data_IF_396876374733
#
_entry.id   IF_396876374733
#
_cell.length_a   1.000
_cell.length_b   1.000
_cell.length_c   1.000
_cell.angle_alpha   90.00
_cell.angle_beta   90.00
_cell.angle_gamma   90.00
#
_symmetry.space_group_name_H-M   'P 1'
#
loop_
_entity.id
_entity.type
_entity.pdbx_description
1 polymer ?
#
# COMPACT_ATOMS: atom_id res chain seq x y z
N UNK A 1 -10.51 2.92 5.72
CA UNK A 1 -10.34 1.53 5.88
C UNK A 1 -11.31 0.30 6.57
N UNK A 2 -12.33 0.57 7.39
CA UNK A 2 -13.04 -0.44 7.83
C UNK A 2 -13.68 -1.35 6.45
N UNK A 3 -14.33 -0.32 5.55
CA UNK A 3 -15.28 -0.60 4.30
C UNK A 3 -14.06 -1.78 3.62
N UNK A 4 -13.21 -1.43 3.64
CA UNK A 4 -12.33 -2.76 2.38
C UNK A 4 -11.81 -3.65 3.07
N UNK A 5 -11.44 -3.69 3.96
CA UNK A 5 -10.49 -4.64 4.97
C UNK A 5 -11.89 -5.32 5.54
N UNK A 6 -13.30 -4.67 5.46
CA UNK A 6 -14.35 -5.93 5.63
C UNK A 6 -14.75 -6.83 4.46
N UNK A 7 -14.80 -6.23 2.73
CA UNK A 7 -14.90 -6.29 1.24
C UNK A 7 -14.12 -7.95 1.29
N UNK A 8 -12.77 -7.51 1.37
CA UNK A 8 -11.69 -8.39 1.48
C UNK A 8 -11.83 -9.68 2.29
N UNK A 9 -12.19 -9.42 3.73
CA UNK A 9 -12.71 -10.29 4.79
C UNK A 9 -13.74 -11.24 4.55
N UNK A 10 -14.71 -10.88 3.86
CA UNK A 10 -16.05 -11.58 3.17
C UNK A 10 -15.37 -12.88 2.02
N UNK A 11 -14.39 -12.26 1.23
CA UNK A 11 -14.08 -12.72 -0.03
C UNK A 11 -12.98 -14.19 0.65
N UNK A 12 -12.42 -13.60 1.75
CA UNK A 12 -11.08 -14.54 2.46
C UNK A 12 -12.32 -15.69 3.06
N UNK A 13 -13.17 -15.38 3.56
CA UNK A 13 -14.33 -16.32 4.40
C UNK A 13 -14.98 -17.33 3.50
N UNK A 14 -15.19 -16.44 1.91
CA UNK A 14 -15.68 -17.68 1.26
C UNK A 14 -14.41 -18.66 0.78
N UNK A 15 -13.38 -17.95 0.74
CA UNK A 15 -12.28 -18.84 0.10
C UNK A 15 -11.58 -19.93 1.57
N UNK A 16 -12.43 -20.13 2.74
CA UNK A 16 -12.08 -20.78 3.67
C UNK A 16 -10.37 -20.39 4.39
N UNK A 17 -10.39 -18.94 3.86
CA UNK A 17 -9.18 -18.61 4.59
C UNK A 17 -9.45 -18.09 6.01
N UNK A 18 -8.67 -19.08 7.30
CA UNK A 18 -8.95 -18.42 8.39
C UNK A 18 -8.79 -16.97 8.85
N UNK A 19 -9.48 -16.94 10.21
CA UNK A 19 -9.37 -15.54 10.98
C UNK A 19 -8.32 -15.59 12.31
N UNK A 20 -7.90 -14.38 12.28
CA UNK A 20 -8.25 -12.83 12.11
C UNK A 20 -6.85 -12.64 10.50
N UNK A 21 -8.01 -12.10 10.05
CA UNK A 21 -7.17 -11.71 8.33
C UNK A 21 -6.55 -10.54 8.37
N UNK A 22 -6.65 -9.29 9.72
CA UNK A 22 -6.18 -8.20 9.75
C UNK A 22 -5.29 -7.83 11.32
N UNK A 23 -4.57 -7.22 11.18
CA UNK A 23 -3.89 -6.62 12.42
C UNK A 23 -4.86 -5.72 13.05
N UNK A 24 -4.99 -5.58 14.35
CA UNK A 24 -5.89 -4.57 14.49
C UNK A 24 -5.26 -3.00 14.57
N UNK A 25 -6.47 -2.24 13.69
CA UNK A 25 -5.73 -0.54 13.64
C UNK A 25 -5.09 -1.05 12.24
N UNK A 26 -4.82 0.18 11.93
CA UNK A 26 -3.90 0.33 10.35
C UNK A 26 -3.10 1.63 11.01
N UNK A 27 -1.97 2.14 10.04
CA UNK A 27 -0.94 3.05 10.24
C UNK A 27 -1.91 4.39 8.98
N UNK A 28 -1.66 5.23 9.56
CA UNK A 28 -1.85 6.82 9.00
C UNK A 28 -1.08 7.81 9.17
N UNK A 29 -0.65 7.79 7.89
CA UNK A 29 0.52 9.35 8.36
C UNK A 29 -0.32 10.40 6.78
N UNK A 30 -0.65 11.81 7.67
CA UNK A 30 -1.07 12.65 6.46
C UNK A 30 0.37 13.46 5.92
N UNK A 31 0.88 13.51 4.38
CA UNK A 31 1.63 14.05 3.79
C UNK A 31 1.55 15.49 3.46
N UNK A 32 2.10 16.55 4.19
CA UNK A 32 1.94 17.76 3.80
C UNK A 32 2.98 18.92 2.97
N UNK A 33 3.31 18.25 2.30
CA UNK A 33 4.31 18.56 1.35
C UNK A 33 4.55 17.90 -0.07
N UNK A 34 4.62 18.31 -1.04
CA UNK A 34 5.36 17.55 -2.23
C UNK A 34 6.23 16.99 -2.28
N UNK A 35 7.61 17.11 -1.86
CA UNK A 35 8.82 17.30 -0.92
C UNK A 35 8.74 15.75 -0.73
N UNK A 36 7.54 15.28 0.50
CA UNK A 36 7.36 14.27 1.11
C UNK A 36 6.94 13.07 0.69
N UNK A 37 6.14 13.41 -0.83
CA UNK A 37 5.81 12.43 -1.49
C UNK A 37 6.07 11.22 -2.26
N UNK A 38 7.56 12.22 -2.81
CA UNK A 38 8.27 11.47 -3.63
C UNK A 38 9.23 10.62 -2.69
N UNK A 39 9.38 10.70 -1.43
CA UNK A 39 10.14 10.07 -0.39
C UNK A 39 9.40 8.60 -0.17
N UNK A 40 8.45 8.86 0.41
CA UNK A 40 7.02 8.18 0.51
C UNK A 40 6.98 6.90 -0.46
N UNK A 41 6.66 7.60 -1.85
CA UNK A 41 6.63 6.43 -2.82
C UNK A 41 7.71 5.86 -2.91
N UNK A 42 8.96 6.13 -2.78
CA UNK A 42 9.90 5.58 -3.53
C UNK A 42 10.43 4.40 -1.86
N UNK A 43 9.81 4.69 -0.53
CA UNK A 43 9.81 4.04 0.74
C UNK A 43 9.09 3.21 0.27
N UNK A 44 7.63 3.30 -0.56
CA UNK A 44 6.67 2.23 -0.48
C UNK A 44 7.20 0.76 -1.41
N UNK A 45 7.94 1.56 -2.47
CA UNK A 45 8.56 0.90 -3.73
C UNK A 45 9.78 -0.16 -3.35
N UNK A 46 10.57 0.31 -2.70
CA UNK A 46 11.55 -0.29 -1.72
C UNK A 46 11.29 -1.23 -1.08
N UNK A 47 10.12 -0.94 -0.68
CA UNK A 47 9.99 -2.47 0.59
C UNK A 47 9.99 -3.75 0.34
N UNK A 48 9.58 -4.37 -1.30
CA UNK A 48 9.58 -5.70 -1.37
C UNK A 48 11.43 -5.94 -0.96
N UNK A 49 12.01 -5.11 -1.95
CA UNK A 49 13.30 -5.32 -1.42
C UNK A 49 14.19 -5.36 0.16
N UNK A 50 13.96 -4.28 0.49
CA UNK A 50 14.01 -4.00 1.88
C UNK A 50 13.74 -5.44 2.57
N UNK A 51 12.29 -6.19 2.74
CA UNK A 51 11.88 -7.58 3.08
C UNK A 51 12.24 -8.40 2.37
N UNK A 52 13.27 -8.61 1.49
CA UNK A 52 13.76 -10.04 0.72
C UNK A 52 12.68 -10.49 0.27
N UNK A 53 11.56 -9.88 -0.56
CA UNK A 53 10.55 -10.38 -1.49
C UNK A 53 10.90 -10.52 -3.01
N UNK A 54 11.70 -9.18 -3.14
CA UNK A 54 12.54 -8.69 -4.45
C UNK A 54 13.63 -9.16 -4.31
N UNK A 55 14.24 -9.22 -5.64
CA UNK A 55 15.91 -8.79 -5.95
C UNK A 55 15.83 -6.93 -6.30
N UNK A 56 15.00 -6.91 -7.13
CA UNK A 56 15.07 -5.46 -7.55
C UNK A 56 13.54 -4.54 -7.45
N UNK A 57 13.32 -3.30 -7.55
CA UNK A 57 12.10 -2.75 -7.40
C UNK A 57 11.27 -2.99 -8.33
N UNK A 58 11.71 -3.80 -9.81
CA UNK A 58 11.16 -3.84 -10.91
C UNK A 58 10.46 -5.17 -10.50
N UNK A 59 11.24 -6.07 -9.90
CA UNK A 59 10.69 -7.78 -9.76
C UNK A 59 9.24 -8.09 -9.09
N UNK A 60 8.88 -6.87 -8.57
CA UNK A 60 7.72 -6.88 -7.53
C UNK A 60 6.45 -6.81 -8.03
N UNK A 61 5.87 -8.12 -8.59
CA UNK A 61 4.49 -7.91 -9.64
C UNK A 61 3.06 -7.17 -8.56
N UNK A 62 3.30 -6.70 -7.52
CA UNK A 62 2.01 -6.02 -6.62
C UNK A 62 2.41 -5.03 -6.21
N UNK A 63 2.88 -4.17 -7.09
CA UNK A 63 3.42 -2.88 -7.45
C UNK A 63 1.79 -2.26 -8.17
N UNK A 64 1.50 -0.77 -8.09
CA UNK A 64 0.89 0.03 -9.11
C UNK A 64 0.69 1.08 -8.58
N UNK A 65 -0.21 1.69 -9.67
CA UNK A 65 -1.40 3.10 -9.14
C UNK A 65 -2.63 2.95 -9.94
N UNK A 66 -3.70 2.99 -9.01
CA UNK A 66 -4.97 2.81 -9.45
C UNK A 66 -5.32 4.00 -10.22
N UNK A 67 -5.10 5.38 -10.10
CA UNK A 67 -4.89 6.64 -10.82
C UNK A 67 -3.41 7.32 -11.01
N UNK A 68 -2.90 7.80 -11.59
CA UNK A 68 -1.58 8.94 -12.10
C UNK A 68 -1.60 9.84 -10.80
N UNK A 69 -1.32 9.97 -9.79
CA UNK A 69 -1.30 10.98 -8.91
C UNK A 69 -0.22 12.35 -9.58
N UNK A 70 -0.68 13.22 -9.97
CA UNK A 70 -0.35 14.55 -10.53
C UNK A 70 -0.20 15.27 -8.92
N UNK A 71 0.34 15.81 -8.63
CA UNK A 71 0.83 16.90 -7.67
C UNK A 71 0.64 18.32 -8.55
N UNK A 72 -0.63 18.90 -7.82
CA UNK A 72 -1.35 19.83 -8.61
C UNK A 72 -0.30 21.17 -8.02
N UNK A 73 0.91 21.60 -8.23
CA UNK A 73 1.31 22.96 -7.86
C UNK A 73 0.55 23.92 -8.37
N UNK A 74 0.41 24.38 -6.85
CA UNK A 74 0.35 25.72 -5.94
C UNK A 74 1.30 26.83 -6.88
N UNK A 75 0.83 27.36 -8.15
CA UNK A 75 1.69 28.27 -8.85
C UNK A 75 1.71 29.49 -7.62
#
# INVERSE_FOLDING_TARGET
MKSLKNSFSKTLREMNVPAPHWQKGFFDHVMRSEESYSENWLYVAENPVRKHLAARLEDWPYQGEIFPLEARGHV
#
